data_IF_071839062026
#
_entry.id   IF_071839062026
#
_cell.length_a   1.000
_cell.length_b   1.000
_cell.length_c   1.000
_cell.angle_alpha   90.00
_cell.angle_beta   90.00
_cell.angle_gamma   90.00
#
_symmetry.space_group_name_H-M   'P 1'
#
loop_
_entity.id
_entity.type
_entity.pdbx_description
1 polymer ?
#
# COMPACT_ATOMS: atom_id res chain seq x y z
N UNK A 1 0.15 31.37 -18.67
CA UNK A 1 1.61 32.12 -18.49
C UNK A 1 2.18 30.83 -17.73
N UNK A 2 1.54 30.24 -16.87
CA UNK A 2 2.35 29.19 -15.72
C UNK A 2 2.85 27.78 -16.38
N UNK A 3 2.13 27.49 -17.58
CA UNK A 3 2.57 26.52 -18.59
C UNK A 3 3.61 26.85 -19.12
N UNK A 4 4.43 28.34 -19.47
CA UNK A 4 5.39 28.80 -20.00
C UNK A 4 6.57 28.54 -19.15
N UNK A 5 6.21 29.03 -17.75
CA UNK A 5 7.45 29.21 -16.97
C UNK A 5 7.48 27.59 -16.63
N UNK A 6 7.01 26.86 -16.58
CA UNK A 6 7.03 24.81 -16.50
C UNK A 6 7.27 24.36 -16.84
N UNK A 7 7.76 25.24 -18.50
CA UNK A 7 8.22 24.35 -19.99
C UNK A 7 10.03 24.19 -19.82
N UNK A 8 10.16 23.32 -19.24
CA UNK A 8 11.68 23.40 -19.61
C UNK A 8 12.01 23.71 -20.52
N UNK A 9 12.96 24.46 -21.34
CA UNK A 9 13.29 24.88 -22.35
C UNK A 9 14.97 23.59 -22.45
N UNK A 10 14.55 23.15 -23.61
CA UNK A 10 15.45 22.21 -24.20
C UNK A 10 16.60 23.23 -24.65
N UNK A 11 18.05 22.70 -24.22
CA UNK A 11 19.14 23.77 -23.97
C UNK A 11 19.69 24.21 -25.33
N UNK A 12 18.95 25.22 -25.55
CA UNK A 12 19.66 25.80 -26.89
C UNK A 12 19.46 27.35 -26.17
N UNK A 13 20.69 28.51 -26.38
CA UNK A 13 20.91 29.76 -25.93
C UNK A 13 19.72 30.43 -26.54
N UNK A 14 18.85 31.10 -26.14
CA UNK A 14 17.91 32.04 -26.09
C UNK A 14 18.10 33.13 -25.26
N UNK A 15 18.60 34.37 -25.00
CA UNK A 15 18.82 35.05 -24.50
C UNK A 15 17.09 35.97 -24.14
N UNK A 16 16.74 35.14 -23.31
CA UNK A 16 15.29 36.34 -22.50
C UNK A 16 15.46 36.90 -21.03
N UNK A 17 15.79 38.10 -21.26
CA UNK A 17 16.50 38.82 -19.69
C UNK A 17 15.59 39.00 -18.97
N UNK A 18 15.47 38.42 -17.57
CA UNK A 18 14.32 38.29 -17.05
C UNK A 18 14.90 39.99 -15.64
N UNK A 19 14.42 41.17 -15.54
CA UNK A 19 14.67 42.20 -14.33
C UNK A 19 14.63 41.45 -13.33
N UNK A 20 15.46 41.78 -12.38
CA UNK A 20 15.96 40.92 -11.46
C UNK A 20 15.02 41.52 -10.16
N UNK A 21 14.68 42.55 -10.31
CA UNK A 21 14.70 43.14 -8.78
C UNK A 21 12.81 44.02 -8.90
N UNK A 22 11.70 43.23 -8.87
CA UNK A 22 10.80 43.73 -9.17
C UNK A 22 9.51 42.82 -8.72
N UNK A 23 9.01 42.86 -7.14
CA UNK A 23 7.74 42.21 -6.69
C UNK A 23 6.77 41.81 -7.65
N UNK A 24 5.90 41.28 -8.88
CA UNK A 24 5.61 41.30 -9.93
C UNK A 24 4.06 40.77 -8.94
N UNK A 25 3.45 41.72 -8.98
CA UNK A 25 1.69 41.32 -7.89
C UNK A 25 1.26 40.58 -9.09
N UNK A 26 0.77 39.29 -9.15
CA UNK A 26 0.06 38.02 -9.93
C UNK A 26 -1.32 38.33 -10.06
N UNK A 27 -1.58 38.76 -11.14
CA UNK A 27 -2.88 38.84 -11.61
C UNK A 27 -3.42 37.51 -12.59
N UNK A 28 -5.14 37.43 -12.65
CA UNK A 28 -5.59 36.18 -13.35
C UNK A 28 -5.47 36.44 -14.80
N UNK A 29 -5.13 35.39 -15.11
CA UNK A 29 -4.67 35.54 -16.80
C UNK A 29 -5.59 35.96 -17.91
N UNK A 30 -5.70 37.14 -18.18
CA UNK A 30 -6.41 37.44 -19.28
C UNK A 30 -5.74 37.22 -20.57
N UNK A 31 -7.05 37.56 -21.54
CA UNK A 31 -6.53 37.22 -23.49
C UNK A 31 -5.39 37.64 -23.61
N UNK A 32 -5.16 38.48 -23.23
CA UNK A 32 -4.20 39.77 -23.80
C UNK A 32 -3.05 39.73 -22.98
N UNK A 33 -2.23 38.40 -22.66
CA UNK A 33 -0.98 38.32 -21.78
C UNK A 33 -0.08 38.06 -23.06
N UNK A 34 0.74 39.52 -23.08
CA UNK A 34 1.71 39.57 -24.15
C UNK A 34 2.59 38.11 -24.46
N UNK A 35 2.72 37.54 -22.91
CA UNK A 35 3.72 36.39 -23.52
C UNK A 35 3.44 35.39 -23.70
N UNK A 36 1.78 34.78 -23.74
CA UNK A 36 1.05 33.79 -24.51
C UNK A 36 0.85 34.60 -25.77
N UNK A 37 0.88 35.63 -26.37
CA UNK A 37 0.39 36.50 -27.67
C UNK A 37 1.60 36.33 -28.63
N UNK A 38 2.83 36.84 -27.87
CA UNK A 38 4.14 36.14 -29.13
C UNK A 38 4.22 35.06 -29.37
N UNK A 39 3.86 33.74 -28.12
CA UNK A 39 3.97 32.34 -28.89
C UNK A 39 3.44 31.49 -29.66
N UNK A 40 1.85 32.42 -30.09
CA UNK A 40 0.51 32.04 -30.77
C UNK A 40 1.06 32.06 -32.73
N UNK A 41 2.03 33.35 -33.02
CA UNK A 41 2.29 33.81 -34.36
C UNK A 41 2.42 32.74 -35.45
N UNK A 42 3.18 31.32 -34.79
CA UNK A 42 3.82 30.02 -35.58
C UNK A 42 2.35 29.49 -36.72
N UNK A 43 2.09 30.35 -37.99
CA UNK A 43 0.89 29.73 -38.89
C UNK A 43 -0.19 29.40 -38.51
N UNK A 44 -0.98 30.04 -38.63
CA UNK A 44 -2.16 30.05 -39.10
C UNK A 44 -2.75 30.53 -40.76
N UNK A 45 -2.88 29.73 -40.83
CA UNK A 45 -3.75 29.88 -42.44
C UNK A 45 -4.72 30.17 -42.36
N UNK A 46 -5.32 31.63 -43.18
CA UNK A 46 -6.36 32.69 -43.14
C UNK A 46 -7.77 31.96 -43.18
N UNK A 47 -8.25 32.11 -42.12
CA UNK A 47 -9.84 31.42 -41.93
C UNK A 47 -10.69 32.75 -42.20
N UNK A 48 -11.66 32.52 -43.11
CA UNK A 48 -12.93 33.84 -42.56
C UNK A 48 -13.94 33.86 -41.06
N UNK A 49 -13.77 35.45 -40.98
CA UNK A 49 -14.56 35.76 -39.94
C UNK A 49 -16.27 35.50 -40.01
N UNK A 50 -16.46 34.81 -39.12
CA UNK A 50 -17.71 34.27 -38.82
C UNK A 50 -18.22 34.35 -37.48
N UNK A 51 -19.37 35.51 -37.31
CA UNK A 51 -20.33 35.65 -36.23
C UNK A 51 -19.84 35.04 -34.79
N UNK A 52 -19.29 35.86 -33.92
CA UNK A 52 -18.72 35.90 -32.48
C UNK A 52 -19.70 35.53 -31.78
N UNK A 53 -20.57 35.74 -31.70
CA UNK A 53 -21.77 35.14 -30.39
C UNK A 53 -22.24 34.04 -30.55
N UNK A 54 -22.63 33.37 -31.34
CA UNK A 54 -23.80 32.04 -31.56
C UNK A 54 -22.41 30.98 -30.95
N UNK A 55 -21.28 31.34 -32.01
CA UNK A 55 -20.27 30.34 -31.61
C UNK A 55 -20.03 30.12 -30.55
N UNK A 56 -19.63 31.17 -29.56
CA UNK A 56 -19.42 31.15 -28.18
C UNK A 56 -20.07 29.95 -27.06
N UNK A 57 -21.36 30.22 -27.40
CA UNK A 57 -22.00 29.32 -26.37
C UNK A 57 -22.52 27.74 -27.02
N UNK A 58 -22.14 27.79 -28.25
CA UNK A 58 -22.02 26.28 -29.01
C UNK A 58 -20.43 25.93 -28.18
N UNK A 59 -19.13 26.39 -28.25
CA UNK A 59 -17.79 26.08 -27.95
C UNK A 59 -17.89 25.88 -26.60
N UNK A 60 -18.46 26.62 -25.89
CA UNK A 60 -18.59 26.26 -24.23
C UNK A 60 -19.31 24.87 -24.07
N UNK A 61 -20.69 24.59 -24.56
CA UNK A 61 -21.36 23.40 -24.38
C UNK A 61 -20.63 22.13 -24.89
N UNK A 62 -19.58 22.31 -25.79
CA UNK A 62 -18.76 21.18 -26.55
C UNK A 62 -17.45 20.86 -25.55
N UNK A 63 -17.28 22.04 -25.10
CA UNK A 63 -16.01 21.80 -23.98
C UNK A 63 -16.25 21.01 -23.22
N UNK A 64 -17.52 21.38 -22.44
CA UNK A 64 -18.37 21.13 -21.35
C UNK A 64 -18.71 19.56 -21.50
N UNK A 65 -19.28 18.90 -22.79
CA UNK A 65 -19.11 17.96 -23.46
C UNK A 65 -17.71 16.90 -23.27
N UNK A 66 -16.63 17.84 -23.77
CA UNK A 66 -15.42 17.02 -23.50
C UNK A 66 -15.01 17.10 -22.43
N UNK A 67 -15.34 17.95 -21.45
CA UNK A 67 -14.70 17.67 -20.11
C UNK A 67 -15.57 16.21 -19.68
N UNK A 68 -16.84 16.22 -19.44
CA UNK A 68 -17.34 15.33 -18.94
C UNK A 68 -17.18 13.84 -19.49
N UNK A 69 -16.92 14.06 -20.80
CA UNK A 69 -16.44 12.47 -21.66
C UNK A 69 -15.47 12.31 -20.69
N UNK A 70 -14.37 13.46 -20.65
CA UNK A 70 -12.97 12.68 -20.16
C UNK A 70 -13.08 12.54 -18.45
N UNK A 71 -14.15 13.33 -17.81
CA UNK A 71 -14.17 12.69 -16.56
C UNK A 71 -14.53 11.46 -16.72
N UNK A 72 -15.97 11.06 -17.91
CA UNK A 72 -16.39 9.96 -17.92
C UNK A 72 -14.99 8.66 -18.10
N UNK A 73 -14.17 8.60 -19.20
CA UNK A 73 -12.77 7.90 -19.61
C UNK A 73 -11.85 7.91 -18.27
N UNK A 74 -11.54 8.51 -17.58
CA UNK A 74 -10.97 8.73 -16.75
C UNK A 74 -11.82 7.97 -15.14
N UNK A 75 -13.03 7.99 -15.24
CA UNK A 75 -13.97 7.18 -13.93
C UNK A 75 -13.74 5.74 -14.50
N UNK A 76 -13.75 5.29 -15.71
CA UNK A 76 -13.82 4.08 -16.49
C UNK A 76 -12.59 3.60 -16.05
N UNK A 77 -11.03 3.90 -16.62
CA UNK A 77 -9.99 3.45 -16.92
C UNK A 77 -9.82 3.32 -14.95
N UNK A 78 -10.02 4.70 -13.97
CA UNK A 78 -10.34 4.03 -12.27
C UNK A 78 -10.73 2.66 -11.85
N UNK A 79 -11.76 2.40 -12.50
CA UNK A 79 -13.14 1.42 -12.14
C UNK A 79 -12.00 -0.03 -12.50
N UNK A 80 -11.25 0.46 -14.01
CA UNK A 80 -11.08 -0.94 -14.72
C UNK A 80 -10.16 -0.98 -13.66
N UNK A 81 -9.37 -0.43 -13.76
CA UNK A 81 -7.64 -0.51 -12.59
C UNK A 81 -8.02 -1.25 -11.33
N UNK A 82 -9.15 -0.61 -10.57
CA UNK A 82 -9.78 -1.23 -9.33
C UNK A 82 -10.23 -2.57 -9.08
N UNK A 83 -11.10 -2.86 -10.45
CA UNK A 83 -11.35 -4.45 -10.76
C UNK A 83 -9.99 -5.52 -10.70
N UNK A 84 -9.03 -4.73 -11.64
CA UNK A 84 -7.50 -5.52 -12.18
C UNK A 84 -7.21 -5.40 -10.29
N UNK A 85 -6.78 -4.76 -9.47
CA UNK A 85 -6.08 -4.46 -8.48
C UNK A 85 -7.02 -5.32 -7.50
N UNK A 86 -8.51 -5.58 -7.08
CA UNK A 86 -9.29 -7.01 -6.38
C UNK A 86 -8.46 -8.31 -6.70
N UNK A 87 -8.21 -8.02 -8.29
CA UNK A 87 -8.08 -9.79 -8.43
C UNK A 87 -7.25 -10.28 -8.05
N UNK A 88 -5.98 -9.57 -8.25
CA UNK A 88 -4.36 -9.25 -7.82
C UNK A 88 -4.42 -9.85 -6.37
N UNK A 89 -5.01 -8.83 -5.03
CA UNK A 89 -5.15 -8.96 -3.58
C UNK A 89 -5.80 -10.56 -3.12
N UNK A 90 -6.98 -11.38 -4.20
CA UNK A 90 -6.85 -11.80 -4.06
C UNK A 90 -7.35 -12.44 -2.17
N UNK A 91 -8.03 -11.94 -1.50
CA UNK A 91 -7.82 -11.37 -0.11
C UNK A 91 -9.43 -12.04 0.78
N UNK A 92 -10.49 -12.71 -0.04
CA UNK A 92 -11.78 -12.79 0.41
C UNK A 92 -11.73 -14.02 1.51
N UNK A 93 -10.35 -14.95 1.75
CA UNK A 93 -10.25 -15.82 2.71
C UNK A 93 -9.80 -15.03 3.58
N UNK A 94 -9.58 -14.16 3.79
CA UNK A 94 -8.58 -13.84 5.08
C UNK A 94 -9.46 -12.58 5.72
N UNK A 95 -10.02 -11.29 4.70
CA UNK A 95 -10.82 -10.19 5.49
C UNK A 95 -11.81 -10.70 5.26
N UNK A 96 -12.20 -9.80 6.24
CA UNK A 96 -13.99 -9.58 6.80
C UNK A 96 -14.54 -9.40 5.82
N UNK A 97 -15.60 -9.28 4.92
CA UNK A 97 -16.77 -8.56 4.16
C UNK A 97 -17.54 -7.23 5.01
N UNK A 98 -17.37 -5.95 4.27
CA UNK A 98 -18.21 -5.09 4.88
C UNK A 98 -19.40 -5.15 5.19
N UNK A 99 -20.46 -6.01 4.70
CA UNK A 99 -21.40 -7.04 5.11
C UNK A 99 -21.92 -7.29 5.89
N UNK A 100 -20.76 -7.83 6.57
CA UNK A 100 -20.48 -8.78 8.40
C UNK A 100 -20.77 -7.17 9.61
N UNK A 101 -20.92 -6.42 9.13
CA UNK A 101 -21.08 -5.33 9.83
C UNK A 101 -22.66 -5.00 10.56
N UNK A 102 -22.10 -5.39 12.33
CA UNK A 102 -24.07 -5.40 12.34
C UNK A 102 -24.76 -4.17 12.04
N UNK A 103 -24.00 -2.90 12.46
CA UNK A 103 -24.76 -1.61 12.13
C UNK A 103 -24.84 -1.06 10.95
N UNK A 104 -25.82 -0.73 10.69
CA UNK A 104 -25.88 -0.17 9.04
C UNK A 104 -25.40 1.25 9.33
N UNK A 105 -24.32 1.77 8.90
CA UNK A 105 -23.08 2.60 8.92
C UNK A 105 -23.27 3.48 7.36
N UNK A 106 -23.95 4.81 7.41
CA UNK A 106 -23.34 5.80 6.28
C UNK A 106 -22.43 5.28 5.53
N UNK A 107 -22.81 5.33 4.15
CA UNK A 107 -21.77 4.63 2.81
C UNK A 107 -20.50 5.50 3.50
N UNK A 108 -19.99 6.11 3.65
CA UNK A 108 -19.14 7.39 3.58
C UNK A 108 -17.99 6.92 4.90
N UNK A 109 -18.56 6.18 5.90
CA UNK A 109 -18.22 5.36 6.77
C UNK A 109 -17.49 4.22 6.41
N UNK A 110 -18.60 3.17 6.10
CA UNK A 110 -18.03 2.38 5.60
C UNK A 110 -17.16 2.08 4.57
N UNK A 111 -16.89 3.32 3.41
CA UNK A 111 -16.17 3.63 3.04
C UNK A 111 -14.77 3.85 3.73
N UNK A 112 -14.43 4.83 4.81
CA UNK A 112 -13.43 5.41 5.55
C UNK A 112 -12.65 3.62 6.61
N UNK A 113 -14.00 2.48 6.89
CA UNK A 113 -13.47 1.90 7.26
C UNK A 113 -12.61 0.38 6.83
N UNK A 114 -12.99 0.70 5.53
CA UNK A 114 -12.48 -0.29 4.45
C UNK A 114 -11.33 -0.27 3.69
N UNK A 115 -11.23 -0.83 3.13
CA UNK A 115 -9.52 -1.05 2.40
C UNK A 115 -10.08 -0.45 0.74
N UNK A 116 -9.40 0.61 0.16
CA UNK A 116 -9.90 1.25 -0.92
C UNK A 116 -9.24 0.14 -2.26
N UNK A 117 -8.58 -0.91 -1.80
CA UNK A 117 -7.96 -1.74 -2.63
C UNK A 117 -9.24 -3.48 -3.01
N UNK A 118 -9.39 -4.00 -1.73
CA UNK A 118 -10.28 -4.96 -1.67
C UNK A 118 -11.46 -4.85 -1.32
N UNK A 119 -12.25 -3.95 -0.51
CA UNK A 119 -13.38 -2.99 -0.56
C UNK A 119 -13.51 -4.32 1.14
N UNK A 120 -13.00 -4.85 1.63
CA UNK A 120 -13.41 -5.68 3.04
C UNK A 120 -12.77 -4.39 3.71
N UNK A 121 -13.12 -4.68 5.08
CA UNK A 121 -12.86 -4.20 6.23
C UNK A 121 -11.44 -3.98 6.84
N UNK A 122 -10.68 -3.66 7.09
CA UNK A 122 -9.58 -2.87 7.28
C UNK A 122 -8.65 -4.12 7.94
N UNK A 123 -7.84 -4.57 7.52
CA UNK A 123 -7.22 -5.85 8.35
C UNK A 123 -5.71 -5.05 8.29
N UNK A 124 -5.27 -5.34 9.78
CA UNK A 124 -3.58 -4.66 9.57
C UNK A 124 -3.69 -3.05 8.90
N UNK A 125 -3.87 -2.36 9.10
CA UNK A 125 -4.47 -1.03 8.84
C UNK A 125 -2.94 -0.67 8.54
N UNK A 126 -2.95 0.16 7.48
CA UNK A 126 -1.86 0.62 7.64
C UNK A 126 -2.25 2.36 6.46
N UNK A 127 -1.36 3.45 6.96
CA UNK A 127 -1.73 4.85 6.25
C UNK A 127 -0.18 5.11 5.32
N UNK A 128 -0.66 5.09 3.73
CA UNK A 128 0.35 6.17 3.58
C UNK A 128 0.24 7.47 3.40
N UNK A 129 1.53 7.81 3.18
CA UNK A 129 2.02 9.20 2.96
C UNK A 129 0.95 10.27 2.86
N UNK A 130 0.27 9.88 1.36
CA UNK A 130 -0.93 10.37 0.81
C UNK A 130 -2.40 10.87 1.95
N UNK A 131 -2.57 9.98 3.08
CA UNK A 131 -3.11 9.87 3.99
C UNK A 131 -4.16 8.86 3.86
N UNK A 132 -4.05 8.05 2.64
CA UNK A 132 -5.08 6.91 2.18
C UNK A 132 -4.76 5.54 2.97
N UNK A 133 -5.82 4.89 3.81
CA UNK A 133 -5.20 3.84 4.25
C UNK A 133 -5.62 2.50 3.81
N UNK A 134 -4.91 1.20 4.18
CA UNK A 134 -5.36 0.06 3.33
C UNK A 134 -4.46 -1.20 4.63
N UNK A 135 -5.39 -2.52 3.57
CA UNK A 135 -4.15 -3.51 4.73
C UNK A 135 -2.72 -3.54 4.14
N UNK A 136 -2.36 -3.64 5.21
CA UNK A 136 -0.86 -4.35 4.56
C UNK A 136 -0.33 -4.96 3.51
N UNK A 137 -1.36 -6.29 3.39
CA UNK A 137 -0.89 -7.45 2.61
C UNK A 137 -1.60 -6.95 1.28
N UNK A 138 -2.52 -5.71 0.88
CA UNK A 138 -3.20 -5.03 -0.14
C UNK A 138 -2.24 -4.26 -0.45
N UNK A 139 -1.70 -3.17 -0.04
CA UNK A 139 -0.80 -2.26 -0.26
C UNK A 139 0.89 -3.07 -0.63
N UNK A 140 0.83 -3.32 -0.31
CA UNK A 140 2.62 -4.48 -0.24
C UNK A 140 2.14 -4.68 -1.80
N UNK A 141 1.26 -5.91 -2.01
CA UNK A 141 1.01 -6.53 -3.19
C UNK A 141 0.84 -5.35 -4.29
N UNK A 142 0.09 -4.50 -4.32
CA UNK A 142 -0.64 -3.70 -5.28
C UNK A 142 0.68 -2.47 -5.10
N UNK A 143 1.71 -2.64 -4.56
CA UNK A 143 3.36 -1.87 -5.55
C UNK A 143 3.95 -2.71 -5.90
N UNK A 144 3.76 -3.82 -5.55
CA UNK A 144 4.85 -5.19 -6.15
C UNK A 144 3.92 -5.52 -7.44
N UNK A 145 3.06 -5.29 -7.85
CA UNK A 145 2.43 -5.59 -9.25
C UNK A 145 2.49 -4.40 -9.94
N UNK A 146 1.75 -3.43 -9.68
CA UNK A 146 1.52 -2.13 -10.18
C UNK A 146 2.78 -0.87 -10.15
N UNK A 147 3.72 -1.07 -9.27
CA UNK A 147 4.87 0.27 -9.22
C UNK A 147 4.39 0.96 -7.71
N UNK A 148 4.99 1.83 -7.53
CA UNK A 148 5.31 2.59 -6.22
C UNK A 148 4.52 4.14 -6.35
N UNK A 149 2.96 3.47 -6.43
CA UNK A 149 2.11 4.40 -6.74
C UNK A 149 1.36 4.28 -5.44
N UNK A 150 0.79 5.11 -5.05
CA UNK A 150 -1.13 5.10 -4.52
C UNK A 150 -1.73 4.84 -5.11
N UNK A 151 -2.56 3.44 -4.58
CA UNK A 151 -3.65 3.03 -5.95
C UNK A 151 -5.34 3.85 -5.54
N UNK A 152 -5.35 4.54 -4.44
CA UNK A 152 -6.50 5.81 -4.57
C UNK A 152 -6.01 7.40 -5.44
N UNK A 153 -4.83 7.68 -5.53
CA UNK A 153 -4.43 9.10 -5.42
C UNK A 153 -3.63 9.10 -6.29
N UNK A 154 -3.18 8.40 -6.98
CA UNK A 154 -1.70 7.92 -8.01
C UNK A 154 -0.39 9.09 -7.82
N UNK A 155 -0.72 9.69 -6.41
CA UNK A 155 0.73 9.54 -5.38
C UNK A 155 1.99 8.97 -5.39
N UNK A 156 3.41 9.27 -5.34
CA UNK A 156 4.37 8.18 -5.14
C UNK A 156 4.14 7.88 -3.92
N UNK A 157 4.11 6.74 -3.65
CA UNK A 157 4.39 5.52 -2.46
C UNK A 157 5.11 4.55 -2.71
N UNK A 158 6.53 4.48 -1.84
CA UNK A 158 7.26 3.67 -0.86
C UNK A 158 6.66 2.61 -0.11
N UNK A 159 6.93 1.46 0.02
CA UNK A 159 7.15 0.05 0.78
C UNK A 159 7.56 1.21 2.37
N UNK A 160 8.72 1.40 2.21
CA UNK A 160 8.92 2.87 3.64
C UNK A 160 8.20 3.67 4.03
N UNK A 161 6.32 4.26 3.38
CA UNK A 161 6.37 5.15 3.85
C UNK A 161 5.21 4.70 4.24
N UNK A 162 5.02 3.36 4.83
CA UNK A 162 4.05 2.88 5.16
C UNK A 162 4.02 2.51 6.78
N UNK A 163 3.02 3.60 7.44
CA UNK A 163 2.75 4.00 9.13
C UNK A 163 1.62 3.34 9.71
N UNK A 164 1.82 3.21 10.91
CA UNK A 164 0.54 3.38 11.49
C UNK A 164 -0.31 3.77 11.68
N UNK A 165 -1.79 4.03 11.17
CA UNK A 165 -2.78 4.84 11.25
C UNK A 165 -2.68 5.61 12.47
N UNK A 166 -3.55 6.41 13.12
CA UNK A 166 -3.56 7.32 14.70
C UNK A 166 -4.01 6.31 15.26
N UNK A 167 -3.80 6.32 16.20
CA UNK A 167 -4.68 5.53 17.35
C UNK A 167 -5.73 5.57 17.39
N UNK A 168 -6.84 6.71 17.55
CA UNK A 168 -7.84 6.91 17.56
C UNK A 168 -8.86 6.09 16.40
N UNK A 169 -8.48 6.46 15.26
CA UNK A 169 -8.67 5.45 14.37
C UNK A 169 -8.72 3.83 14.58
N UNK A 170 -7.75 3.33 14.85
CA UNK A 170 -7.80 1.60 14.73
C UNK A 170 -9.14 1.24 16.37
N UNK A 171 -9.10 2.59 17.06
CA UNK A 171 -9.99 2.49 18.88
C UNK A 171 -10.83 2.36 18.13
N UNK A 172 -11.43 3.15 16.92
CA UNK A 172 -12.83 3.20 16.22
C UNK A 172 -13.33 1.91 15.50
N UNK A 173 -11.61 1.26 14.67
CA UNK A 173 -11.84 0.09 13.92
C UNK A 173 -11.97 -1.01 14.88
N UNK A 174 -11.31 -1.07 16.01
CA UNK A 174 -11.49 -2.27 16.58
C UNK A 174 -12.53 -2.31 17.26
N UNK A 175 -13.75 -1.47 17.57
CA UNK A 175 -15.27 -1.52 18.05
C UNK A 175 -15.96 -2.21 17.53
N UNK A 176 -15.43 -2.02 16.18
CA UNK A 176 -16.88 -2.36 15.21
C UNK A 176 -17.68 -3.76 15.58
N UNK A 177 -18.93 -3.38 15.64
CA UNK A 177 -19.60 -4.81 15.30
C UNK A 177 -19.47 -5.73 14.00
N UNK A 178 -19.51 -7.12 14.50
CA UNK A 178 -19.51 -7.86 13.03
C UNK A 178 -20.28 -9.28 13.47
N UNK A 179 -21.37 -9.38 12.59
CA UNK A 179 -22.02 -10.68 12.84
C UNK A 179 -20.82 -11.54 12.16
N UNK A 180 -21.11 -12.55 12.93
CA UNK A 180 -20.63 -14.15 12.92
C UNK A 180 -21.42 -14.70 11.85
N UNK A 181 -20.13 -15.35 10.36
CA UNK A 181 -21.03 -15.91 9.29
C UNK A 181 -21.40 -17.52 9.84
N UNK A 182 -20.99 -17.99 10.78
CA UNK A 182 -20.82 -19.00 11.36
C UNK A 182 -22.40 -19.47 11.39
N UNK A 183 -22.91 -20.91 10.68
CA UNK A 183 -23.78 -21.44 10.70
C UNK A 183 -24.60 -21.86 12.29
N UNK A 184 -25.45 -21.46 13.05
CA UNK A 184 -25.93 -21.61 14.30
C UNK A 184 -25.24 -20.40 15.43
N UNK A 185 -24.84 -19.52 14.97
CA UNK A 185 -24.08 -18.46 15.26
C UNK A 185 -24.89 -16.89 15.11
N UNK A 186 -25.37 -16.25 16.34
CA UNK A 186 -26.03 -15.18 15.85
C UNK A 186 -24.90 -14.34 16.71
N UNK A 187 -24.30 -14.79 17.59
CA UNK A 187 -23.36 -13.34 18.45
C UNK A 187 -23.02 -12.18 17.04
N UNK A 188 -22.97 -10.97 17.62
CA UNK A 188 -22.23 -9.67 16.96
C UNK A 188 -21.03 -9.32 18.50
N UNK A 189 -19.81 -9.70 17.73
CA UNK A 189 -18.44 -9.28 18.23
C UNK A 189 -17.97 -7.81 18.03
N UNK A 190 -17.17 -7.28 19.01
CA UNK A 190 -16.26 -6.53 18.20
C UNK A 190 -15.12 -6.54 17.34
N UNK A 191 -14.51 -6.21 16.42
CA UNK A 191 -13.90 -6.69 15.24
C UNK A 191 -12.39 -6.75 16.28
N UNK A 192 -11.87 -6.50 17.25
CA UNK A 192 -11.27 -6.74 18.12
C UNK A 192 -11.02 -8.77 18.75
N UNK A 193 -12.29 -8.66 19.00
CA UNK A 193 -12.69 -10.17 19.79
C UNK A 193 -12.72 -10.85 18.97
N UNK A 194 -13.13 -10.80 17.67
CA UNK A 194 -13.50 -11.58 16.40
C UNK A 194 -12.47 -13.03 16.13
N UNK A 195 -11.50 -12.54 16.49
CA UNK A 195 -10.43 -13.76 15.91
C UNK A 195 -10.43 -14.94 17.04
N UNK A 196 -10.80 -14.44 18.14
CA UNK A 196 -11.21 -15.41 19.46
C UNK A 196 -12.27 -16.02 19.38
N UNK A 197 -13.35 -15.44 19.30
CA UNK A 197 -14.89 -15.90 19.27
C UNK A 197 -14.70 -16.97 17.61
N UNK A 198 -13.96 -16.57 16.66
CA UNK A 198 -14.58 -17.73 15.82
C UNK A 198 -13.03 -19.35 16.05
N UNK A 199 -12.27 -18.78 16.86
CA UNK A 199 -11.48 -19.74 17.48
C UNK A 199 -12.39 -20.58 18.34
N UNK A 200 -13.63 -20.57 19.58
CA UNK A 200 -14.29 -21.10 19.61
C UNK A 200 -15.30 -22.08 19.06
N UNK A 201 -15.76 -21.66 17.91
CA UNK A 201 -16.46 -22.45 16.63
C UNK A 201 -15.92 -23.60 16.52
N UNK A 202 -14.53 -23.35 16.55
CA UNK A 202 -13.48 -24.38 15.82
C UNK A 202 -13.72 -25.68 17.01
N UNK A 203 -13.66 -25.39 18.10
CA UNK A 203 -13.89 -26.58 19.39
C UNK A 203 -15.09 -27.34 19.75
N UNK A 204 -15.94 -26.15 19.42
CA UNK A 204 -17.31 -27.17 19.74
C UNK A 204 -17.66 -28.14 18.10
N UNK A 205 -16.73 -28.20 17.46
CA UNK A 205 -16.33 -29.45 16.65
C UNK A 205 -16.08 -30.46 16.67
N UNK A 206 -15.34 -30.22 17.01
CA UNK A 206 -13.72 -31.36 17.88
C UNK A 206 -13.87 -31.74 18.97
N UNK A 207 -15.02 -31.95 19.58
CA UNK A 207 -15.28 -32.29 20.95
C UNK A 207 -15.97 -34.19 20.86
N UNK A 208 -15.40 -34.49 19.52
CA UNK A 208 -15.02 -36.18 19.36
C UNK A 208 -13.60 -36.25 18.58
N UNK A 209 -12.43 -35.83 19.27
CA UNK A 209 -11.51 -36.98 19.35
C UNK A 209 -9.66 -36.67 20.46
N UNK A 210 -9.63 -37.38 21.36
CA UNK A 210 -8.60 -36.96 21.97
C UNK A 210 -7.69 -36.27 22.50
N UNK A 211 -8.08 -35.55 23.72
CA UNK A 211 -6.97 -34.65 24.88
C UNK A 211 -5.46 -34.94 24.34
N UNK A 212 -4.84 -33.95 23.70
CA UNK A 212 -3.87 -33.93 24.22
C UNK A 212 -2.93 -32.49 24.76
N UNK A 213 -3.23 -32.64 26.14
CA UNK A 213 -2.39 -31.54 26.84
C UNK A 213 -1.02 -31.54 26.31
N UNK A 214 -0.68 -29.98 25.67
CA UNK A 214 0.50 -29.46 25.77
C UNK A 214 1.63 -30.08 24.82
N UNK A 215 1.96 -29.39 23.58
CA UNK A 215 3.88 -30.04 23.17
C UNK A 215 4.02 -29.19 21.87
N UNK A 216 4.04 -28.35 22.67
CA UNK A 216 5.64 -28.09 21.07
C UNK A 216 5.75 -27.21 19.63
N UNK A 217 6.27 -26.10 19.11
CA UNK A 217 6.03 -25.76 17.84
C UNK A 217 6.45 -26.67 16.69
N UNK A 218 5.58 -27.44 15.69
CA UNK A 218 5.64 -28.06 14.96
C UNK A 218 7.12 -28.52 14.60
N UNK A 219 7.25 -29.61 14.84
CA UNK A 219 9.00 -30.53 14.53
C UNK A 219 9.36 -30.51 13.06
N UNK A 220 8.67 -30.12 12.07
CA UNK A 220 9.19 -30.21 10.68
C UNK A 220 10.00 -28.63 10.49
N UNK A 221 9.65 -27.71 10.39
CA UNK A 221 9.76 -26.28 10.21
C UNK A 221 11.76 -26.53 10.99
N UNK A 222 11.69 -26.56 12.19
CA UNK A 222 13.19 -26.81 13.11
C UNK A 222 13.45 -28.20 12.92
N UNK A 223 13.26 -29.08 12.16
CA UNK A 223 14.05 -30.15 11.69
C UNK A 223 14.90 -30.25 10.51
N UNK A 224 13.89 -29.16 9.33
CA UNK A 224 15.15 -28.60 8.16
C UNK A 224 16.18 -27.67 8.83
N UNK A 225 15.47 -26.68 9.80
CA UNK A 225 16.91 -25.98 10.34
C UNK A 225 18.18 -26.74 10.89
N UNK A 226 17.55 -27.65 12.10
CA UNK A 226 18.11 -28.23 12.50
C UNK A 226 19.00 -29.63 12.36
N UNK A 227 18.85 -29.84 11.33
CA UNK A 227 19.45 -30.86 10.25
C UNK A 227 20.58 -30.42 9.28
N UNK A 228 20.10 -29.10 8.91
CA UNK A 228 21.15 -28.51 8.42
C UNK A 228 22.14 -27.71 9.36
N UNK A 229 21.81 -27.40 10.85
CA UNK A 229 22.07 -26.74 11.49
C UNK A 229 23.48 -28.19 12.09
N UNK A 230 22.69 -29.33 12.34
CA UNK A 230 23.33 -30.90 12.48
C UNK A 230 24.32 -30.79 11.57
N UNK A 231 24.39 -30.84 10.33
CA UNK A 231 25.65 -30.84 9.45
C UNK A 231 26.42 -30.31 10.01
N UNK A 232 26.26 -28.84 9.71
CA UNK A 232 27.49 -27.55 9.75
C UNK A 232 28.40 -27.89 11.44
N UNK A 233 27.72 -28.37 12.64
CA UNK A 233 27.52 -28.83 13.97
C UNK A 233 28.63 -29.54 13.86
N UNK A 234 28.34 -30.75 13.02
CA UNK A 234 29.03 -32.14 12.57
C UNK A 234 30.61 -32.35 12.17
N UNK A 235 30.51 -31.59 10.85
CA UNK A 235 32.04 -30.40 10.08
C UNK A 235 33.26 -30.04 11.33
N UNK A 236 32.24 -29.37 12.07
CA UNK A 236 33.04 -28.29 12.98
C UNK A 236 33.06 -28.82 14.18
N UNK A 237 32.68 -29.95 14.72
CA UNK A 237 32.83 -30.82 16.00
C UNK A 237 34.37 -31.83 15.53
N UNK A 238 33.75 -32.52 14.05
CA UNK A 238 35.08 -33.08 13.75
C UNK A 238 36.38 -32.49 14.26
N UNK A 239 36.15 -30.98 13.11
CA UNK A 239 37.79 -30.38 13.31
C UNK A 239 38.35 -29.66 14.53
N UNK A 240 37.32 -29.73 15.23
CA UNK A 240 37.76 -29.15 17.00
C UNK A 240 38.19 -30.18 17.79
N UNK A 241 37.66 -31.42 17.43
CA UNK A 241 38.51 -32.80 18.24
C UNK A 241 39.46 -32.94 17.18
N UNK A 242 39.75 -33.51 16.13
CA UNK A 242 40.96 -33.35 15.72
C UNK A 242 42.07 -32.49 15.91
N UNK A 243 42.02 -31.35 15.89
CA UNK A 243 42.81 -30.29 16.51
C UNK A 243 43.14 -30.16 18.21
N UNK A 244 42.14 -30.53 19.05
CA UNK A 244 42.25 -31.23 20.61
C UNK A 244 43.19 -32.29 20.67
N UNK A 245 43.25 -33.80 19.59
CA UNK A 245 44.06 -34.54 19.50
C UNK A 245 45.16 -34.06 19.18
N UNK A 246 45.30 -33.16 18.45
CA UNK A 246 46.93 -32.44 18.29
C UNK A 246 47.67 -31.71 18.62
N UNK A 247 46.93 -30.62 19.59
CA UNK A 247 47.85 -29.85 20.14
C UNK A 247 47.60 -29.71 21.52
N UNK A 248 46.56 -30.93 22.35
CA UNK A 248 45.57 -30.28 23.65
C UNK A 248 45.58 -32.06 24.20
N UNK A 249 46.47 -32.73 23.73
CA UNK A 249 46.10 -34.40 24.19
C UNK A 249 44.95 -34.78 24.61
N UNK A 250 43.81 -34.33 23.78
CA UNK A 250 42.44 -34.37 23.06
C UNK A 250 41.38 -34.22 24.30
N UNK A 251 41.41 -32.75 24.91
CA UNK A 251 40.78 -32.27 25.76
C UNK A 251 40.10 -31.34 24.98
N UNK A 252 39.03 -31.57 24.46
CA UNK A 252 37.99 -30.90 23.66
C UNK A 252 37.57 -30.06 24.30
N UNK A 253 37.05 -30.09 25.80
CA UNK A 253 36.43 -28.89 26.49
C UNK A 253 37.31 -27.20 26.89
N UNK A 254 38.56 -27.45 27.03
CA UNK A 254 39.70 -26.49 26.94
C UNK A 254 39.28 -25.91 25.89
N UNK A 255 39.65 -26.37 24.28
CA UNK A 255 39.69 -26.01 23.31
C UNK A 255 38.42 -25.37 23.32
N UNK A 256 37.25 -25.82 23.49
CA UNK A 256 35.77 -25.03 22.93
C UNK A 256 35.43 -24.25 23.77
N UNK A 257 36.21 -23.99 25.28
CA UNK A 257 36.25 -22.40 26.02
C UNK A 257 36.69 -21.31 25.23
N UNK A 258 38.26 -21.99 25.45
CA UNK A 258 39.13 -20.64 24.63
C UNK A 258 38.43 -20.46 22.90
N UNK A 259 38.14 -20.93 22.12
CA UNK A 259 37.53 -20.54 21.29
C UNK A 259 36.07 -19.26 21.70
N UNK A 260 35.28 -19.98 22.55
CA UNK A 260 34.47 -19.30 23.06
C UNK A 260 34.82 -17.84 23.49
N UNK A 261 35.81 -18.31 24.04
CA UNK A 261 36.61 -17.02 24.67
C UNK A 261 36.82 -15.81 23.92
N UNK A 262 37.26 -16.25 22.77
CA UNK A 262 37.74 -15.38 21.72
C UNK A 262 36.97 -14.99 20.85
N UNK A 263 35.99 -15.24 20.64
CA UNK A 263 34.61 -15.17 19.93
C UNK A 263 33.34 -14.09 20.44
N UNK A 264 33.79 -14.16 22.09
CA UNK A 264 32.66 -12.99 22.70
C UNK A 264 33.95 -12.27 22.70
N UNK A 265 35.58 -12.07 22.51
CA UNK A 265 36.10 -10.81 22.66
C UNK A 265 35.61 -9.86 20.92
N UNK A 266 35.44 -10.85 20.18
CA UNK A 266 35.10 -9.83 18.74
C UNK A 266 34.09 -9.47 18.43
#
# INVERSE_FOLDING_TARGET
>A
CWRIMQRKFSSAPCEVYFPRNANIEWHPHTSSCDICHASSRGLKRKSQQSNGQLSKRLKSVVDQARQIHQRKKRNQAKISSKKAMKKITNCSKIHLSTNLLAVDFPAHFVKSVSCQICGHILTDPVQTSCKHVFCRICILRCLKVMGSYCPSCRYACFPTDLESPVKSFLSILNSLLVKCPAKGCNEEVSLEKYNHHVSSHKESKETLVHINKGGRPRQHLLSLTRRAQKHRLRELKMQVKAFADKEEGGDVKSVCLTLFLLALRA
#
